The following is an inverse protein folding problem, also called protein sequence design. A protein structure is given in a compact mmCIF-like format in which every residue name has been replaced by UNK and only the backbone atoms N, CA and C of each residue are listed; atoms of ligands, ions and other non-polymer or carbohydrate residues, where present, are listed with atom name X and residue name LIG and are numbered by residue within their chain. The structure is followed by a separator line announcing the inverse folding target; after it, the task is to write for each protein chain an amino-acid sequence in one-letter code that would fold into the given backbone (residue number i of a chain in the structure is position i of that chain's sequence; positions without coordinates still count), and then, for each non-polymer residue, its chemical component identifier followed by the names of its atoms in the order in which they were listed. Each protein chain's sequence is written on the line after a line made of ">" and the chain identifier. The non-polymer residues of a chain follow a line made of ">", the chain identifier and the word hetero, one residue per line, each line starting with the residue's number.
data_IF_620163911980
#
_entry.id   IF_620163911980
#
_cell.length_a   1.000
_cell.length_b   1.000
_cell.length_c   1.000
_cell.angle_alpha   90.00
_cell.angle_beta   90.00
_cell.angle_gamma   90.00
#
_symmetry.space_group_name_H-M   'P 1'
#
loop_
_entity.id
_entity.type
_entity.pdbx_description
1 polymer ?
#
# COMPACT_ATOMS: atom_id res chain seq x y z
N UNK A 1 19.62 58.13 3.54
CA UNK A 1 18.92 57.52 2.75
C UNK A 1 20.39 57.08 1.73
N UNK A 2 20.47 55.69 1.75
CA UNK A 2 19.62 54.62 1.29
C UNK A 2 20.20 53.11 2.00
N UNK A 3 19.10 52.44 2.07
CA UNK A 3 19.07 50.98 2.32
C UNK A 3 19.15 50.41 1.10
N UNK A 4 20.21 49.56 0.42
CA UNK A 4 20.26 48.94 -0.71
C UNK A 4 20.43 47.18 0.49
N UNK A 5 19.25 46.31 0.63
CA UNK A 5 19.03 45.18 1.09
C UNK A 5 19.39 44.31 -0.06
N UNK A 6 20.55 43.61 0.04
CA UNK A 6 21.65 42.87 -1.40
C UNK A 6 21.23 41.04 -0.71
N UNK A 7 20.13 40.68 -0.96
CA UNK A 7 19.52 39.39 -0.05
C UNK A 7 20.54 38.36 -0.48
N UNK A 8 20.72 37.59 0.54
CA UNK A 8 21.73 36.11 0.68
C UNK A 8 20.90 35.35 0.02
N UNK A 9 21.15 34.97 -1.43
CA UNK A 9 20.77 34.03 -2.37
C UNK A 9 21.35 32.59 -1.14
N UNK A 10 20.59 31.90 -1.09
CA UNK A 10 20.67 30.25 -0.12
C UNK A 10 21.53 29.83 -1.54
N UNK A 11 22.73 29.45 -1.08
CA UNK A 11 23.92 28.63 -1.86
C UNK A 11 22.89 27.31 -1.83
N UNK A 12 23.24 26.65 -3.22
CA UNK A 12 22.83 25.38 -3.21
C UNK A 12 23.82 24.53 -2.21
N UNK A 13 23.38 23.60 -1.63
CA UNK A 13 23.92 22.49 -0.45
C UNK A 13 25.05 22.15 -1.86
N UNK A 14 26.45 22.40 -1.62
CA UNK A 14 27.55 22.05 -1.89
C UNK A 14 28.03 20.58 -1.51
N UNK A 15 27.28 19.75 -1.57
CA UNK A 15 27.62 17.98 -1.14
C UNK A 15 28.91 18.06 -0.56
N UNK A 16 28.36 17.50 0.89
CA UNK A 16 29.78 17.44 2.03
C UNK A 16 30.41 16.09 1.39
N UNK A 17 31.90 16.32 1.02
CA UNK A 17 32.57 14.95 0.37
C UNK A 17 32.86 13.76 1.48
N UNK A 18 32.80 14.25 2.21
CA UNK A 18 32.70 13.52 3.93
C UNK A 18 31.63 12.26 4.24
N UNK A 19 30.31 12.86 3.37
CA UNK A 19 29.30 12.20 4.21
C UNK A 19 28.91 10.72 2.98
N UNK A 20 29.34 9.79 3.39
CA UNK A 20 29.25 8.29 2.65
C UNK A 20 27.86 8.32 1.61
N UNK A 21 27.91 8.05 0.64
CA UNK A 21 27.13 7.73 -0.56
C UNK A 21 25.62 6.79 0.06
N UNK A 22 24.57 7.11 0.53
CA UNK A 22 23.60 6.34 0.95
C UNK A 22 23.31 5.25 0.07
N UNK A 23 23.94 3.95 0.21
CA UNK A 23 23.73 2.91 -0.25
C UNK A 23 22.13 2.87 -1.09
N UNK A 24 21.76 3.72 -2.23
CA UNK A 24 20.32 3.00 -2.49
C UNK A 24 20.15 2.10 -2.84
N UNK A 25 20.14 1.12 -2.74
CA UNK A 25 19.94 -0.32 -2.83
C UNK A 25 19.04 0.01 -4.15
N UNK A 26 18.45 -0.14 -5.43
CA UNK A 26 16.82 -0.25 -6.09
C UNK A 26 16.51 -1.57 -5.31
N UNK A 27 15.38 -1.01 -4.39
CA UNK A 27 14.42 -1.96 -3.50
C UNK A 27 13.57 -1.66 -2.25
N UNK A 28 14.47 -0.74 -1.32
CA UNK A 28 14.68 -0.65 -0.35
C UNK A 28 14.29 0.72 0.19
N UNK A 29 13.56 1.88 -0.37
CA UNK A 29 13.36 3.42 -0.20
C UNK A 29 12.13 3.41 0.42
N UNK A 30 11.43 2.34 1.35
CA UNK A 30 10.38 2.40 1.88
C UNK A 30 10.50 0.72 3.33
N UNK A 31 11.65 0.30 2.71
CA UNK A 31 12.12 -0.52 4.05
C UNK A 31 12.68 -0.04 5.25
N UNK A 32 11.82 -0.72 6.38
CA UNK A 32 11.98 -0.67 7.73
C UNK A 32 11.02 0.73 8.26
N UNK A 33 10.41 1.32 7.77
CA UNK A 33 9.71 2.62 7.66
C UNK A 33 7.97 1.98 8.71
N UNK A 34 8.51 0.15 8.63
CA UNK A 34 6.73 -0.41 8.78
C UNK A 34 5.78 -0.04 8.10
N UNK A 35 5.50 0.30 6.81
CA UNK A 35 4.11 1.08 6.23
C UNK A 35 3.55 -0.04 5.89
N UNK A 36 2.08 -0.28 5.79
CA UNK A 36 1.04 -1.22 5.19
C UNK A 36 0.54 -1.38 4.29
N UNK A 37 0.53 -2.54 3.14
CA UNK A 37 -0.71 -1.47 2.11
C UNK A 37 -2.47 -2.43 2.23
N UNK A 38 -3.05 -2.04 2.30
CA UNK A 38 -4.80 -2.70 2.42
C UNK A 38 -5.18 -2.22 0.86
N UNK A 39 -5.26 -3.13 -0.39
CA UNK A 39 -5.92 -3.24 -1.62
C UNK A 39 -7.76 -3.72 -1.20
N UNK A 40 -8.37 -2.55 -1.80
CA UNK A 40 -10.05 -3.05 -1.84
C UNK A 40 -9.87 -2.93 -3.44
N UNK A 41 -10.59 -3.91 -3.55
CA UNK A 41 -10.85 -3.80 -5.26
C UNK A 41 -12.48 -4.79 -5.37
N UNK A 42 -13.04 -4.72 -6.78
CA UNK A 42 -14.34 -5.19 -7.10
C UNK A 42 -13.54 -5.87 -8.11
N UNK A 43 -14.21 -7.55 -8.96
CA UNK A 43 -14.06 -7.87 -9.84
C UNK A 43 -15.65 -8.42 -10.49
N UNK A 44 -15.72 -8.43 -11.23
CA UNK A 44 -16.90 -8.87 -12.35
C UNK A 44 -17.35 -10.66 -12.40
N UNK A 45 -16.00 -11.04 -12.27
CA UNK A 45 -16.56 -12.81 -12.42
C UNK A 45 -15.68 -13.23 -10.87
N UNK A 46 -16.10 -13.92 -10.44
CA UNK A 46 -15.78 -15.11 -9.36
C UNK A 46 -14.49 -16.18 -9.09
N UNK A 47 -14.12 -16.45 -8.07
CA UNK A 47 -13.17 -17.33 -7.82
C UNK A 47 -11.64 -17.08 -7.59
N UNK A 48 -11.30 -15.82 -7.52
CA UNK A 48 -10.17 -15.21 -8.35
C UNK A 48 -9.34 -15.61 -6.84
N UNK A 49 -9.99 -16.28 -5.57
CA UNK A 49 -9.31 -16.33 -3.95
C UNK A 49 -8.26 -17.46 -4.29
N UNK A 50 -7.33 -17.36 -3.49
CA UNK A 50 -6.42 -18.81 -3.35
C UNK A 50 -7.22 -20.27 -3.41
N UNK A 51 -7.06 -21.47 -4.20
CA UNK A 51 -7.07 -22.32 -4.66
C UNK A 51 -8.19 -22.24 -4.90
N UNK A 52 -9.07 -21.15 -5.45
CA UNK A 52 -10.40 -20.96 -6.05
C UNK A 52 -10.60 -20.87 -7.38
N UNK A 53 -11.29 -21.21 -9.03
CA UNK A 53 -10.94 -21.24 -9.89
C UNK A 53 -10.25 -20.63 -10.76
N UNK A 54 -10.24 -19.76 -10.60
CA UNK A 54 -9.52 -18.75 -11.37
C UNK A 54 -8.22 -17.88 -10.98
N UNK A 55 -7.97 -18.51 -9.68
CA UNK A 55 -6.75 -17.82 -8.69
C UNK A 55 -5.44 -17.46 -9.11
N UNK A 56 -5.16 -18.13 -10.26
CA UNK A 56 -3.73 -17.82 -11.03
C UNK A 56 -3.99 -17.08 -12.15
N UNK A 57 -5.29 -16.80 -12.64
CA UNK A 57 -5.53 -15.60 -13.64
C UNK A 57 -5.97 -14.27 -12.65
N UNK A 58 -5.42 -14.45 -11.17
CA UNK A 58 -5.65 -12.66 -10.38
C UNK A 58 -4.29 -12.09 -10.39
N UNK A 59 -4.23 -11.23 -12.12
CA UNK A 59 -3.13 -10.12 -11.82
C UNK A 59 -3.31 -8.94 -11.73
N UNK A 60 -4.16 -8.54 -10.82
CA UNK A 60 -4.43 -7.02 -9.82
C UNK A 60 -3.68 -7.21 -8.61
N UNK A 61 -4.15 -7.46 -7.67
CA UNK A 61 -3.72 -7.47 -6.52
C UNK A 61 -2.23 -7.80 -6.60
N UNK A 62 -2.33 -9.11 -7.09
CA UNK A 62 -0.63 -9.83 -7.35
C UNK A 62 0.65 -9.04 -7.97
N UNK A 63 -0.02 -8.38 -8.88
CA UNK A 63 0.47 -7.13 -9.56
C UNK A 63 0.86 -6.16 -8.50
N UNK A 64 -0.19 -5.34 -8.07
CA UNK A 64 0.18 -4.35 -6.94
C UNK A 64 1.18 -4.87 -5.87
N UNK A 65 0.85 -5.94 -5.31
CA UNK A 65 1.67 -6.22 -4.06
C UNK A 65 2.65 -6.84 -4.77
N UNK A 66 3.30 -6.85 -5.20
CA UNK A 66 4.21 -7.02 -6.15
C UNK A 66 5.17 -5.60 -6.41
N UNK A 67 4.78 -4.48 -6.77
CA UNK A 67 5.56 -3.55 -7.25
C UNK A 67 5.41 -2.60 -5.74
N UNK A 68 4.31 -2.89 -4.96
CA UNK A 68 4.71 -2.50 -3.39
C UNK A 68 5.99 -3.08 -2.54
N UNK A 69 6.20 -4.39 -2.92
CA UNK A 69 6.94 -5.70 -2.26
C UNK A 69 8.08 -4.71 -2.76
N UNK A 70 8.60 -4.67 -4.28
CA UNK A 70 9.63 -3.96 -4.69
C UNK A 70 10.17 -2.73 -4.01
N UNK A 71 8.80 -1.55 -3.61
CA UNK A 71 9.77 -0.79 -2.67
C UNK A 71 9.81 -0.52 -1.42
N UNK A 72 9.75 -1.83 -0.84
CA UNK A 72 9.44 -2.45 0.67
C UNK A 72 8.78 -2.47 1.65
N UNK A 73 7.35 -2.41 0.96
CA UNK A 73 6.41 -2.77 1.73
C UNK A 73 5.37 -4.17 1.68
N UNK A 74 5.76 -4.49 2.44
CA UNK A 74 5.58 -6.20 2.41
C UNK A 74 4.42 -6.34 3.45
N UNK A 75 3.93 -5.90 4.31
CA UNK A 75 3.14 -6.01 5.01
C UNK A 75 1.46 -5.65 4.09
N UNK A 76 1.10 -6.40 3.27
CA UNK A 76 -0.09 -6.33 2.58
C UNK A 76 -1.49 -7.11 3.15
N UNK A 77 -2.57 -6.46 3.35
CA UNK A 77 -3.92 -7.31 3.00
C UNK A 77 -4.75 -6.99 1.67
N UNK A 78 -5.49 -7.87 1.24
CA UNK A 78 -6.09 -7.66 0.22
C UNK A 78 -7.67 -8.18 0.57
N UNK A 79 -8.65 -7.07 0.52
CA UNK A 79 -10.12 -7.75 0.50
C UNK A 79 -11.24 -7.63 -0.66
N UNK A 80 -11.65 -8.35 -1.33
CA UNK A 80 -12.29 -7.91 -2.52
C UNK A 80 -13.53 -8.36 -2.75
N UNK A 81 -14.66 -8.06 -3.68
CA UNK A 81 -16.12 -8.29 -4.33
C UNK A 81 -16.13 -8.50 -5.16
N UNK A 82 -16.84 -9.98 -5.83
CA UNK A 82 -17.09 -10.69 -6.60
C UNK A 82 -18.24 -10.60 -7.28
N UNK A 83 -18.35 -11.26 -8.59
CA UNK A 83 -20.21 -11.34 -9.04
C UNK A 83 -20.20 -9.79 -9.44
N UNK A 84 -19.73 -8.63 -9.39
CA UNK A 84 -20.24 -7.28 -9.68
C UNK A 84 -20.74 -7.17 -11.35
N UNK A 85 -20.44 -8.01 -12.33
CA UNK A 85 -21.24 -8.54 -13.49
C UNK A 85 -23.07 -8.97 -13.18
N UNK A 86 -22.64 -9.47 -12.12
CA UNK A 86 -24.57 -10.11 -12.03
C UNK A 86 -25.17 -9.79 -11.06
N UNK A 87 -24.81 -8.60 -10.51
CA UNK A 87 -25.90 -8.00 -9.82
C UNK A 87 -26.96 -7.99 -8.82
N UNK A 88 -26.82 -9.68 -8.73
CA UNK A 88 -28.07 -10.55 -7.53
C UNK A 88 -27.39 -10.93 -6.00
N UNK A 89 -27.57 -11.87 -5.77
CA UNK A 89 -27.51 -12.11 -4.18
C UNK A 89 -26.25 -11.98 -3.85
N UNK A 90 -25.55 -13.04 -5.06
CA UNK A 90 -24.22 -13.43 -5.00
C UNK A 90 -23.47 -12.07 -4.80
N UNK A 91 -23.60 -10.69 -5.68
CA UNK A 91 -22.98 -9.68 -5.56
C UNK A 91 -23.57 -8.90 -4.26
N UNK A 92 -24.99 -9.37 -3.46
CA UNK A 92 -24.94 -8.57 -1.75
C UNK A 92 -24.17 -9.66 -0.99
N UNK A 93 -24.04 -10.66 -1.12
CA UNK A 93 -23.53 -12.17 -0.12
C UNK A 93 -22.05 -11.43 0.03
N UNK A 94 -21.08 -11.11 -1.48
CA UNK A 94 -19.99 -10.92 -1.50
C UNK A 94 -19.69 -9.42 -0.74
N UNK A 95 -20.50 -8.57 -1.37
CA UNK A 95 -20.35 -7.18 -0.41
C UNK A 95 -20.24 -7.34 1.22
N UNK A 96 -21.55 -7.97 1.58
CA UNK A 96 -21.36 -8.36 3.20
C UNK A 96 -20.17 -9.22 3.52
N UNK A 97 -19.84 -10.03 3.26
CA UNK A 97 -18.76 -10.79 3.35
C UNK A 97 -17.48 -9.29 3.58
N UNK A 98 -17.56 -8.68 2.39
CA UNK A 98 -16.31 -7.73 2.58
C UNK A 98 -16.26 -6.79 3.31
N UNK A 99 -17.62 -6.48 3.73
CA UNK A 99 -17.39 -5.47 4.61
C UNK A 99 -17.37 -6.06 6.13
N UNK A 100 -17.29 -6.85 6.24
CA UNK A 100 -16.94 -7.71 7.38
C UNK A 100 -15.96 -8.11 8.03
N UNK A 101 -14.56 -8.05 6.36
CA UNK A 101 -13.56 -8.35 6.31
C UNK A 101 -12.76 -7.26 6.61
N UNK A 102 -13.55 -6.00 5.75
CA UNK A 102 -12.74 -4.71 6.54
C UNK A 102 -12.71 -4.35 7.25
N UNK A 103 -13.83 -4.61 8.36
CA UNK A 103 -14.14 -4.18 9.85
C UNK A 103 -13.46 -4.69 10.62
N UNK A 104 -13.19 -6.39 10.14
CA UNK A 104 -12.24 -7.11 10.73
C UNK A 104 -10.58 -6.77 10.70
N UNK A 105 -10.18 -6.27 9.69
CA UNK A 105 -9.15 -5.91 9.08
C UNK A 105 -8.72 -4.65 10.16
N UNK A 106 -9.81 -3.40 9.91
CA UNK A 106 -9.58 -2.06 10.46
C UNK A 106 -9.01 -2.24 12.05
N UNK A 107 -10.24 -2.92 12.86
CA UNK A 107 -9.62 -3.53 14.01
C UNK A 107 -8.54 -4.41 14.30
N UNK A 108 -8.00 -5.37 13.47
CA UNK A 108 -6.52 -5.86 14.01
C UNK A 108 -5.51 -4.48 14.02
N UNK A 109 -6.00 -3.61 12.74
CA UNK A 109 -4.84 -2.88 12.11
C UNK A 109 -4.70 -1.81 13.28
N UNK A 110 -6.11 -1.58 13.79
CA UNK A 110 -5.75 -0.49 15.15
C UNK A 110 -5.47 -1.22 16.58
N UNK A 111 -5.27 -2.38 16.75
CA UNK A 111 -5.12 -2.61 17.86
C UNK A 111 -2.79 -3.12 17.50
N UNK A 112 -2.76 -3.08 16.52
CA UNK A 112 -1.84 -3.40 16.25
C UNK A 112 -0.86 -1.95 16.51
N UNK A 113 -1.85 -0.58 15.61
CA UNK A 113 -1.18 0.38 15.58
C UNK A 113 -1.07 1.22 17.39
N UNK A 114 -2.00 0.52 18.29
CA UNK A 114 -1.66 0.37 19.58
C UNK A 114 -0.60 0.13 20.42
N UNK A 115 -0.03 -1.33 19.92
CA UNK A 115 1.03 -1.83 20.71
C UNK A 115 2.07 -1.28 19.97
N UNK A 116 2.42 -0.93 18.57
CA UNK A 116 3.56 -0.19 17.92
C UNK A 116 3.87 1.36 18.48
N UNK A 117 2.99 1.71 19.05
CA UNK A 117 2.93 3.36 19.73
C UNK A 117 3.05 2.99 21.24
N UNK A 118 3.04 2.11 22.13
CA UNK A 118 3.36 1.72 23.94
C UNK A 118 4.55 1.04 24.14
#
# INVERSE_FOLDING_TARGET
>A
MDRVFKGRGSRPDVANPTRPARSLRPGVLLAGINKRLVILSSRGDFGYGPGQRIAHMNHVEGGVATAFGYIGITDVASVAIEYDEFADDRLRASIASAEADVDALAARMATSAIVEAA
#
